data_IF_965336351873
#
_entry.id   IF_965336351873
#
_cell.length_a   1.000
_cell.length_b   1.000
_cell.length_c   1.000
_cell.angle_alpha   90.00
_cell.angle_beta   90.00
_cell.angle_gamma   90.00
#
_symmetry.space_group_name_H-M   'P 1'
#
loop_
_entity.id
_entity.type
_entity.pdbx_description
1 polymer ?
#
# COMPACT_ATOMS: atom_id res chain seq x y z
N UNK A 1 4.37 15.35 -9.56
CA UNK A 1 5.10 14.14 -11.08
C UNK A 1 4.55 12.62 -9.96
N UNK A 2 3.89 12.17 -10.57
CA UNK A 2 3.07 10.81 -10.67
C UNK A 2 4.74 9.59 -9.87
N UNK A 3 6.20 9.81 -10.67
CA UNK A 3 6.99 9.30 -10.43
C UNK A 3 7.55 9.42 -8.83
N UNK A 4 7.64 10.85 -8.65
CA UNK A 4 7.98 11.58 -7.38
C UNK A 4 7.53 10.81 -5.34
N UNK A 5 5.42 10.69 -6.48
CA UNK A 5 4.85 10.06 -5.78
C UNK A 5 4.79 8.25 -5.66
N UNK A 6 5.29 8.08 -5.80
CA UNK A 6 5.16 6.37 -6.31
C UNK A 6 6.92 6.23 -5.51
N UNK A 7 7.95 6.75 -6.04
CA UNK A 7 9.35 6.76 -5.34
C UNK A 7 9.05 6.47 -3.62
N UNK A 8 8.00 7.90 -3.48
CA UNK A 8 8.15 8.09 -1.76
C UNK A 8 7.36 7.00 -1.37
N UNK A 9 6.43 6.54 -2.20
CA UNK A 9 5.45 5.36 -0.98
C UNK A 9 6.52 3.87 -1.12
N UNK A 10 7.38 3.81 -2.19
CA UNK A 10 8.22 2.78 -2.15
C UNK A 10 9.28 2.77 -0.99
N UNK A 11 9.57 4.24 -0.47
CA UNK A 11 10.54 4.36 0.38
C UNK A 11 9.84 3.69 1.92
N UNK A 12 8.21 4.42 1.79
CA UNK A 12 8.12 4.36 2.88
C UNK A 12 7.38 2.55 3.70
N UNK A 13 7.24 1.88 2.56
CA UNK A 13 6.73 0.44 2.08
C UNK A 13 8.27 -0.26 3.25
N UNK A 14 9.61 0.61 2.01
CA UNK A 14 11.04 -0.06 2.60
C UNK A 14 11.18 0.17 3.95
N UNK A 15 11.11 1.32 4.37
CA UNK A 15 11.25 1.80 6.09
C UNK A 15 10.56 1.02 7.10
N UNK A 16 9.10 0.50 6.39
CA UNK A 16 8.23 -0.61 7.21
C UNK A 16 9.04 -1.99 6.74
N UNK A 17 9.43 -2.27 5.94
CA UNK A 17 9.92 -3.55 5.62
C UNK A 17 11.08 -3.61 6.56
N UNK A 18 12.32 -2.78 6.70
CA UNK A 18 13.32 -2.69 7.29
C UNK A 18 12.96 -2.68 8.86
N UNK A 19 12.06 -1.94 9.94
CA UNK A 19 11.58 -2.21 11.11
C UNK A 19 11.08 -3.66 11.11
N UNK A 20 10.69 -4.11 10.53
CA UNK A 20 9.08 -5.40 10.91
C UNK A 20 10.28 -6.66 11.36
N UNK A 21 9.94 -6.80 12.75
CA UNK A 21 10.52 -8.21 13.31
C UNK A 21 9.59 -9.37 13.25
N UNK A 22 8.05 -8.79 12.97
CA UNK A 22 7.08 -9.98 13.22
C UNK A 22 7.04 -10.22 11.62
N UNK A 23 6.67 -12.01 11.36
CA UNK A 23 6.12 -12.00 10.19
C UNK A 23 5.08 -13.48 10.36
N UNK A 24 4.41 -12.90 11.17
CA UNK A 24 3.13 -13.64 11.80
C UNK A 24 1.80 -13.06 10.70
N UNK A 25 0.63 -14.18 10.60
CA UNK A 25 -0.16 -13.71 10.08
C UNK A 25 -0.87 -12.07 10.98
N UNK A 26 -1.53 -11.36 9.79
CA UNK A 26 -2.40 -10.44 10.41
C UNK A 26 -3.70 -10.99 11.58
N UNK A 27 -4.00 -11.62 11.13
CA UNK A 27 -5.56 -11.97 11.59
C UNK A 27 -6.73 -11.57 10.82
N UNK A 28 -6.63 -10.62 9.67
CA UNK A 28 -7.94 -9.96 9.86
C UNK A 28 -7.79 -10.89 8.59
N UNK A 29 -7.50 -11.25 7.18
CA UNK A 29 -8.01 -12.39 5.91
C UNK A 29 -7.60 -13.17 6.45
N UNK A 30 -7.51 -14.40 5.79
CA UNK A 30 -7.28 -16.29 5.49
C UNK A 30 -5.65 -15.53 5.12
N UNK A 31 -4.42 -16.20 5.31
CA UNK A 31 -3.15 -16.11 4.94
C UNK A 31 -2.59 -14.63 4.83
N UNK A 32 -3.36 -13.60 5.27
CA UNK A 32 -2.48 -12.51 5.17
C UNK A 32 -1.65 -12.19 6.07
N UNK A 33 -0.11 -12.01 5.73
CA UNK A 33 0.71 -11.33 6.93
C UNK A 33 0.77 -9.98 7.34
N UNK A 34 1.14 -9.45 9.04
CA UNK A 34 0.73 -8.09 9.27
C UNK A 34 1.87 -7.51 8.62
N UNK A 35 3.13 -8.19 7.83
CA UNK A 35 3.78 -6.65 7.51
C UNK A 35 2.93 -6.30 6.54
N UNK A 36 2.59 -7.61 5.47
CA UNK A 36 1.77 -6.83 4.00
C UNK A 36 0.69 -5.88 4.41
N UNK A 37 0.12 -6.02 5.68
CA UNK A 37 -1.02 -5.09 5.41
C UNK A 37 -0.25 -3.55 6.49
N UNK A 38 0.83 -3.73 6.78
CA UNK A 38 1.54 -2.13 7.45
C UNK A 38 2.86 -1.59 6.08
N UNK A 39 2.67 -2.69 5.12
CA UNK A 39 2.97 -1.89 3.99
C UNK A 39 1.78 -1.09 3.07
N UNK A 40 0.74 -2.15 3.04
CA UNK A 40 -0.20 -1.41 2.24
C UNK A 40 -0.43 0.30 3.22
N UNK A 41 -0.81 0.03 4.05
CA UNK A 41 -1.19 1.46 4.73
C UNK A 41 -0.29 2.44 5.02
N UNK A 42 1.38 2.13 4.89
CA UNK A 42 2.18 3.23 4.97
C UNK A 42 1.97 3.46 3.50
N UNK A 43 1.60 3.14 2.15
CA UNK A 43 1.44 3.23 0.57
C UNK A 43 0.07 4.23 0.79
N UNK A 44 -0.82 3.89 1.77
CA UNK A 44 -2.39 4.59 0.95
C UNK A 44 -2.39 6.25 1.74
N UNK A 45 -1.27 6.09 3.36
CA UNK A 45 -1.07 7.56 3.14
C UNK A 45 -0.45 7.90 2.36
N UNK A 46 0.35 7.86 1.82
CA UNK A 46 0.80 8.74 0.55
C UNK A 46 0.26 8.95 -0.26
N UNK A 47 -0.17 7.84 -0.82
CA UNK A 47 -1.27 7.66 -2.50
C UNK A 47 -2.22 8.43 -2.23
N UNK A 48 -3.02 8.66 -0.83
CA UNK A 48 -4.01 9.14 -0.22
C UNK A 48 -3.84 10.73 -0.48
N UNK A 49 -2.75 11.16 0.09
CA UNK A 49 -2.09 12.53 0.78
C UNK A 49 -2.27 13.35 -1.61
N UNK A 50 -1.81 12.18 -2.17
CA UNK A 50 -1.36 12.95 -3.64
C UNK A 50 -2.52 12.84 -4.34
N UNK A 51 -3.75 12.67 -3.45
CA UNK A 51 -4.75 12.81 -4.62
C UNK A 51 -5.25 11.53 -5.44
N UNK A 52 -4.78 10.44 -5.03
CA UNK A 52 -4.72 9.25 -5.78
C UNK A 52 -5.95 7.87 -4.92
N UNK A 53 -7.04 7.17 -6.27
CA UNK A 53 -7.28 6.23 -5.18
C UNK A 53 -6.43 5.58 -5.89
N UNK A 54 -6.16 4.09 -4.63
CA UNK A 54 -5.98 2.84 -5.02
C UNK A 54 -6.68 1.75 -4.88
N UNK A 55 -6.19 0.49 -5.63
CA UNK A 55 -6.89 -1.23 -5.59
C UNK A 55 -5.61 -2.05 -5.59
N UNK A 56 -6.11 -1.89 -4.19
CA UNK A 56 -4.25 -3.00 -3.08
C UNK A 56 -5.26 -4.62 -2.92
N UNK A 57 -4.19 -5.35 -3.24
CA UNK A 57 -4.67 -6.75 -2.91
C UNK A 57 -5.26 -6.92 -1.04
N UNK A 58 -4.58 -5.89 -0.35
CA UNK A 58 -4.60 -5.75 0.89
C UNK A 58 -5.62 -5.20 1.55
N UNK A 59 -5.79 -4.04 0.91
CA UNK A 59 -7.34 -3.09 1.05
C UNK A 59 -8.55 -3.19 0.25
N UNK A 60 -8.07 -3.90 -0.80
CA UNK A 60 -9.22 -3.48 -1.72
C UNK A 60 -9.07 -2.48 -2.25
N UNK A 61 -10.60 -1.85 -2.94
CA UNK A 61 -10.69 -0.16 -3.21
C UNK A 61 -10.79 0.94 -2.32
N UNK A 62 -10.23 1.63 -2.52
CA UNK A 62 -10.01 2.83 -1.57
C UNK A 62 -9.80 4.10 -2.42
N UNK A 63 -9.99 5.04 -1.65
CA UNK A 63 -10.03 6.42 -2.28
C UNK A 63 -11.55 6.69 -3.35
N UNK A 64 -11.76 8.07 -3.76
CA UNK A 64 -12.23 8.14 -4.97
C UNK A 64 -11.57 8.54 -6.54
N UNK A 65 -12.51 8.21 -7.26
CA UNK A 65 -11.80 8.91 -8.38
C UNK A 65 -13.21 8.86 -9.41
N UNK A 66 -12.48 10.32 -10.37
CA UNK A 66 -13.54 10.39 -11.27
C UNK A 66 -12.66 10.26 -12.76
N UNK A 67 -13.40 10.74 -13.91
CA UNK A 67 -12.97 10.33 -15.65
C UNK A 67 -11.52 10.61 -15.18
N UNK A 68 -10.94 11.81 -14.98
CA UNK A 68 -9.79 12.33 -14.71
C UNK A 68 -8.71 12.04 -13.82
N UNK A 69 -8.83 11.19 -12.59
CA UNK A 69 -8.21 10.43 -12.46
C UNK A 69 -7.49 9.87 -11.80
N UNK A 70 -6.36 9.42 -10.98
CA UNK A 70 -5.33 8.44 -11.52
C UNK A 70 -6.09 7.02 -9.95
N UNK A 71 -5.98 6.04 -10.47
CA UNK A 71 -6.22 4.64 -10.00
C UNK A 71 -4.91 3.86 -10.09
N UNK A 72 -4.32 3.57 -8.91
CA UNK A 72 -2.91 3.33 -8.71
C UNK A 72 -3.53 1.71 -8.39
N UNK A 73 -3.01 1.01 -9.48
CA UNK A 73 -3.46 -0.65 -8.78
C UNK A 73 -2.30 -1.26 -8.64
N UNK A 74 -2.31 -2.14 -7.23
CA UNK A 74 -0.54 -2.18 -6.54
C UNK A 74 -0.86 -2.88 -5.81
N UNK A 75 0.14 -4.02 -5.55
CA UNK A 75 0.67 -5.29 -4.87
C UNK A 75 1.51 -4.57 -4.04
N UNK A 76 1.47 -4.47 -2.30
CA UNK A 76 2.06 -3.45 -1.75
C UNK A 76 3.57 -4.34 -1.19
N UNK A 77 3.61 -5.80 -1.42
CA UNK A 77 4.26 -6.50 -0.81
C UNK A 77 4.44 -8.04 -1.65
N UNK A 78 4.94 -8.42 -2.49
CA UNK A 78 4.75 -9.54 -3.52
C UNK A 78 5.44 -10.63 -2.47
N UNK A 79 5.70 -11.82 -2.75
CA UNK A 79 6.43 -12.89 -2.13
C UNK A 79 5.40 -13.79 -0.68
N UNK A 80 4.35 -13.35 0.03
CA UNK A 80 4.07 -13.58 1.01
C UNK A 80 3.65 -14.93 1.36
#
# INVERSE_FOLDING_TARGET
DILAVLNRTANAISAVLASNTDWGLSGLRHTQYSVDVNCDNAALAILHDAGCAVLSEESQRTGEWGDNDILVVMDPLDGS
#
